data_IF_235457826959
#
_entry.id   IF_235457826959
#
_cell.length_a   1.000
_cell.length_b   1.000
_cell.length_c   1.000
_cell.angle_alpha   90.00
_cell.angle_beta   90.00
_cell.angle_gamma   90.00
#
_symmetry.space_group_name_H-M   'P 1'
#
loop_
_entity.id
_entity.type
_entity.pdbx_description
1 polymer ?
#
# COMPACT_ATOMS: atom_id res chain seq x y z
N UNK A 1 20.46 -2.68 -15.90
CA UNK A 1 19.44 -1.95 -14.92
C UNK A 1 18.06 -2.78 -14.96
N UNK A 2 17.25 -2.52 -16.21
CA UNK A 2 15.78 -2.90 -16.40
C UNK A 2 16.00 -5.06 -16.23
N UNK A 3 16.37 -5.52 -16.91
CA UNK A 3 16.87 -7.10 -16.84
C UNK A 3 17.29 -7.42 -14.79
N UNK A 4 18.47 -6.98 -14.31
CA UNK A 4 19.00 -6.88 -13.21
C UNK A 4 17.97 -6.46 -11.88
N UNK A 5 17.08 -5.35 -12.44
CA UNK A 5 15.94 -4.76 -11.21
C UNK A 5 14.35 -5.93 -11.60
N UNK A 6 14.72 -6.32 -12.46
CA UNK A 6 13.45 -7.48 -13.42
C UNK A 6 13.52 -8.75 -12.35
N UNK A 7 15.19 -9.05 -12.35
CA UNK A 7 15.24 -10.22 -11.49
C UNK A 7 15.57 -10.67 -9.67
N UNK A 8 15.98 -9.28 -9.64
CA UNK A 8 15.95 -8.91 -8.02
C UNK A 8 13.91 -9.18 -7.87
N UNK A 9 13.81 -7.85 -8.28
CA UNK A 9 12.35 -8.43 -7.86
C UNK A 9 11.32 -9.24 -8.08
N UNK A 10 11.70 -10.23 -9.34
CA UNK A 10 10.93 -11.73 -9.56
C UNK A 10 11.31 -12.67 -8.76
N UNK A 11 12.91 -12.63 -8.03
CA UNK A 11 13.49 -13.65 -6.74
C UNK A 11 13.10 -13.49 -5.82
N UNK A 12 13.14 -12.05 -5.53
CA UNK A 12 12.49 -11.58 -3.98
C UNK A 12 11.07 -11.69 -3.90
N UNK A 13 10.51 -11.57 -4.37
CA UNK A 13 8.93 -12.21 -4.56
C UNK A 13 8.83 -13.21 -4.70
N UNK A 14 9.54 -14.26 -5.26
CA UNK A 14 9.24 -15.45 -5.28
C UNK A 14 9.36 -16.27 -4.00
N UNK A 15 10.81 -15.78 -3.19
CA UNK A 15 11.02 -16.17 -1.70
C UNK A 15 9.93 -15.59 -1.31
N UNK A 16 9.47 -14.65 -1.24
CA UNK A 16 8.00 -14.03 -0.45
C UNK A 16 7.11 -14.90 -0.19
N UNK A 17 6.75 -15.16 -1.50
CA UNK A 17 5.22 -15.86 -1.77
C UNK A 17 5.68 -17.44 -1.22
N UNK A 18 6.79 -17.86 -1.64
CA UNK A 18 6.92 -19.49 -1.00
C UNK A 18 7.39 -19.26 0.71
N UNK A 19 7.77 -18.32 1.42
CA UNK A 19 7.93 -17.89 2.72
C UNK A 19 6.56 -17.93 3.71
N UNK A 20 5.06 -17.58 2.35
CA UNK A 20 3.51 -17.39 2.59
C UNK A 20 3.20 -18.72 2.57
N UNK A 21 3.34 -19.23 1.25
CA UNK A 21 2.98 -20.99 1.01
C UNK A 21 3.27 -21.86 2.12
N UNK A 22 4.87 -21.62 2.54
CA UNK A 22 4.93 -22.81 3.66
C UNK A 22 4.88 -22.19 4.79
N UNK A 23 4.58 -21.33 5.35
CA UNK A 23 3.51 -20.50 6.69
C UNK A 23 2.01 -21.00 6.50
N UNK A 24 1.36 -20.49 5.67
CA UNK A 24 -0.06 -20.78 5.47
C UNK A 24 -0.22 -22.28 5.35
N UNK A 25 0.96 -23.19 4.59
CA UNK A 25 0.58 -24.22 3.80
C UNK A 25 1.33 -25.27 4.39
N UNK A 26 2.24 -25.40 5.08
CA UNK A 26 2.53 -26.25 5.91
C UNK A 26 2.81 -25.71 7.57
N UNK A 27 2.00 -24.75 8.05
CA UNK A 27 1.38 -24.51 9.31
C UNK A 27 2.57 -24.08 9.98
N UNK A 28 3.66 -23.24 9.82
CA UNK A 28 4.98 -22.88 10.53
C UNK A 28 4.60 -21.56 11.09
N UNK A 29 4.91 -21.84 12.28
CA UNK A 29 4.92 -20.22 13.65
C UNK A 29 4.86 -19.21 12.42
N UNK A 30 4.29 -17.95 13.17
CA UNK A 30 4.05 -16.98 12.26
C UNK A 30 5.83 -16.24 12.14
N UNK A 31 6.47 -16.11 13.37
CA UNK A 31 7.56 -15.88 13.08
C UNK A 31 8.42 -16.03 11.75
N UNK A 32 8.10 -16.67 10.73
CA UNK A 32 8.70 -17.10 9.61
C UNK A 32 8.09 -16.02 8.76
N UNK A 33 7.43 -15.15 8.77
CA UNK A 33 7.00 -14.07 8.20
C UNK A 33 8.13 -13.09 8.40
N UNK A 34 8.65 -12.69 9.36
CA UNK A 34 9.95 -12.34 9.65
C UNK A 34 11.14 -11.96 8.79
N UNK A 35 11.37 -13.32 7.97
CA UNK A 35 11.76 -13.53 6.62
C UNK A 35 11.46 -12.54 5.44
N UNK A 36 9.97 -12.22 5.05
CA UNK A 36 9.59 -11.32 4.51
C UNK A 36 10.54 -9.49 4.47
N UNK A 37 10.23 -8.86 5.42
CA UNK A 37 10.85 -7.44 6.12
C UNK A 37 12.63 -7.75 5.34
N UNK A 38 12.93 -9.14 6.52
CA UNK A 38 14.24 -9.40 5.43
C UNK A 38 15.08 -9.34 4.20
N UNK A 39 13.89 -10.15 3.14
CA UNK A 39 14.22 -10.26 2.00
C UNK A 39 13.91 -8.69 1.27
N UNK A 40 12.59 -7.87 1.88
CA UNK A 40 13.27 -6.33 1.10
C UNK A 40 14.09 -5.78 1.84
N UNK A 41 14.49 -6.12 2.78
CA UNK A 41 15.89 -4.73 3.22
C UNK A 41 17.38 -5.89 2.37
N UNK A 42 17.69 -6.89 2.88
CA UNK A 42 18.74 -7.62 2.53
C UNK A 42 18.82 -8.01 0.97
N UNK A 43 18.06 -8.12 0.32
CA UNK A 43 18.11 -8.64 -1.30
C UNK A 43 18.29 -7.40 -2.44
N UNK A 44 18.27 -6.20 -1.72
CA UNK A 44 18.72 -5.11 -2.75
C UNK A 44 20.20 -4.93 -2.33
N UNK A 45 20.92 -5.26 -0.94
CA UNK A 45 21.98 -4.55 -0.26
C UNK A 45 22.99 -6.34 -1.00
N UNK A 46 22.64 -7.14 -1.12
CA UNK A 46 23.25 -8.50 -1.59
C UNK A 46 23.82 -8.01 -2.91
N UNK A 47 22.47 -7.20 -3.73
CA UNK A 47 22.70 -6.88 -4.93
C UNK A 47 23.91 -6.00 -5.42
N UNK A 48 24.04 -5.26 -4.47
CA UNK A 48 24.95 -3.88 -3.89
C UNK A 48 26.21 -4.36 -4.07
N UNK A 49 26.21 -5.56 -3.24
CA UNK A 49 27.60 -5.98 -2.63
C UNK A 49 28.41 -6.73 -3.95
N UNK A 50 27.53 -7.51 -4.75
CA UNK A 50 27.32 -8.97 -5.82
C UNK A 50 28.24 -7.79 -6.60
N UNK A 51 27.28 -6.21 -7.13
CA UNK A 51 27.88 -5.61 -8.29
C UNK A 51 29.34 -3.95 -7.49
N UNK A 52 29.54 -4.48 -6.42
CA UNK A 52 30.53 -3.50 -5.97
C UNK A 52 30.63 -2.54 -5.65
N UNK A 53 29.30 -2.02 -5.60
CA UNK A 53 28.54 -1.09 -5.44
C UNK A 53 28.19 -0.84 -4.55
N UNK A 54 28.42 0.49 -3.39
CA UNK A 54 27.72 1.01 -2.20
C UNK A 54 26.41 0.80 -2.03
N UNK A 55 25.89 0.27 -1.21
CA UNK A 55 24.49 -0.03 -0.85
C UNK A 55 23.87 1.40 0.29
N UNK A 56 25.23 2.08 0.58
CA UNK A 56 24.65 3.22 1.29
C UNK A 56 24.24 4.37 -0.04
N UNK A 57 24.65 4.21 -0.89
CA UNK A 57 24.50 5.61 -1.81
C UNK A 57 22.88 5.31 -2.36
N UNK A 58 22.22 3.98 -2.35
CA UNK A 58 20.91 3.59 -2.75
C UNK A 58 20.05 4.70 -1.51
N UNK A 59 19.89 5.77 -1.50
CA UNK A 59 19.52 6.48 -0.48
C UNK A 59 17.75 6.18 0.46
N UNK A 60 18.20 4.73 1.24
CA UNK A 60 17.40 5.11 2.49
C UNK A 60 16.76 6.66 3.03
N UNK A 61 18.01 7.47 3.26
CA UNK A 61 17.94 8.61 3.51
C UNK A 61 16.69 8.30 4.92
N UNK A 62 16.90 7.74 5.38
CA UNK A 62 16.26 7.75 6.73
C UNK A 62 17.08 8.53 7.83
N UNK A 63 16.30 9.49 8.18
CA UNK A 63 17.20 10.38 9.37
C UNK A 63 17.82 9.96 10.20
N UNK A 64 19.15 10.64 10.97
CA UNK A 64 19.42 10.27 11.66
C UNK A 64 19.19 10.05 13.02
N UNK A 65 18.59 9.27 13.96
CA UNK A 65 17.94 8.94 15.22
C UNK A 65 17.76 10.07 15.47
N UNK A 66 18.53 11.34 15.96
CA UNK A 66 18.80 12.51 16.77
C UNK A 66 18.34 13.61 15.83
N UNK A 67 18.28 13.90 14.60
CA UNK A 67 17.96 14.66 13.34
C UNK A 67 16.37 14.87 14.02
N UNK A 68 15.83 15.20 14.93
CA UNK A 68 14.19 15.25 15.25
C UNK A 68 13.72 16.52 14.16
N UNK A 69 14.26 18.00 13.56
CA UNK A 69 14.01 18.28 12.63
C UNK A 69 13.77 17.59 11.26
N UNK A 70 14.09 16.61 11.03
CA UNK A 70 14.60 15.89 9.92
C UNK A 70 12.98 14.56 9.86
N UNK A 71 12.91 14.10 11.08
CA UNK A 71 11.51 13.24 11.47
C UNK A 71 10.68 13.81 11.50
N UNK A 72 10.34 15.27 11.98
CA UNK A 72 9.71 16.14 12.32
C UNK A 72 8.69 17.25 10.88
N UNK A 73 9.91 16.79 9.79
CA UNK A 73 9.50 16.86 8.28
C UNK A 73 8.98 16.09 7.91
N UNK A 74 9.13 14.95 8.13
CA UNK A 74 8.72 13.52 7.22
C UNK A 74 7.18 13.01 7.88
N UNK A 75 7.27 13.43 9.10
CA UNK A 75 5.90 13.41 9.92
C UNK A 75 5.25 14.56 9.52
N UNK A 76 5.62 15.49 9.15
CA UNK A 76 4.57 16.49 9.32
C UNK A 76 3.78 16.27 7.21
N UNK A 77 5.12 15.97 6.66
CA UNK A 77 4.45 15.30 5.04
C UNK A 77 3.53 14.53 4.99
N UNK A 78 3.97 13.32 5.81
CA UNK A 78 3.00 12.15 5.92
C UNK A 78 1.45 12.76 6.36
N UNK A 79 1.60 13.37 7.34
CA UNK A 79 0.07 13.97 8.08
C UNK A 79 -0.55 14.84 7.26
N UNK A 80 0.02 15.71 6.41
CA UNK A 80 -0.32 16.21 5.52
C UNK A 80 -1.34 15.30 4.27
N UNK A 81 -0.40 15.13 3.96
CA UNK A 81 -1.35 13.63 2.78
C UNK A 81 -2.26 12.99 3.23
N UNK A 82 -2.04 12.63 4.42
CA UNK A 82 -3.32 11.48 5.64
C UNK A 82 -4.10 12.23 5.68
N UNK A 83 -4.16 13.23 5.65
CA UNK A 83 -5.58 14.24 6.37
C UNK A 83 -6.24 14.80 4.98
N UNK A 84 -5.68 15.27 3.95
CA UNK A 84 -6.06 15.60 2.81
C UNK A 84 -6.85 13.70 1.73
N UNK A 85 -6.66 13.12 2.32
CA UNK A 85 -6.73 11.76 1.70
C UNK A 85 -7.86 11.08 2.75
N UNK A 86 -7.82 11.02 3.97
CA UNK A 86 -8.56 10.29 5.20
C UNK A 86 -9.64 10.62 4.44
N UNK A 87 -10.52 12.23 4.57
CA UNK A 87 -11.87 11.94 4.54
C UNK A 87 -12.55 12.23 2.75
N UNK A 88 -11.92 11.95 1.92
CA UNK A 88 -12.58 11.51 0.55
C UNK A 88 -12.74 10.01 1.14
N UNK A 89 -11.50 9.42 1.80
CA UNK A 89 -11.89 8.04 1.66
C UNK A 89 -12.70 7.63 3.04
N UNK A 90 -12.81 7.80 4.16
CA UNK A 90 -14.27 7.82 5.09
C UNK A 90 -15.26 7.63 4.18
N UNK A 91 -15.52 8.85 3.62
CA UNK A 91 -16.76 8.82 2.60
C UNK A 91 -16.87 7.94 1.45
N UNK A 92 -16.06 7.91 0.71
CA UNK A 92 -15.77 6.53 -0.33
C UNK A 92 -16.38 5.29 -0.09
N UNK A 93 -15.68 4.97 1.20
CA UNK A 93 -15.66 3.59 2.06
C UNK A 93 -17.35 3.29 2.31
N UNK A 94 -17.87 4.50 3.47
CA UNK A 94 -19.46 4.38 3.77
C UNK A 94 -20.00 4.37 2.75
N UNK A 95 -19.87 4.96 1.77
CA UNK A 95 -20.72 4.57 0.35
C UNK A 95 -20.81 3.02 -0.03
N UNK A 96 -19.35 3.24 -0.16
CA UNK A 96 -19.03 1.85 -0.87
C UNK A 96 -20.01 0.55 0.29
N UNK A 97 -19.38 0.77 1.23
CA UNK A 97 -20.44 -0.34 1.82
C UNK A 97 -21.78 0.16 2.15
N UNK A 98 -22.53 1.03 2.00
CA UNK A 98 -23.90 1.43 2.09
C UNK A 98 -24.80 0.88 0.69
N UNK A 99 -24.01 1.18 -0.53
CA UNK A 99 -24.21 0.58 -1.75
C UNK A 99 -24.30 -0.40 -2.19
N UNK A 100 -23.06 -0.85 -2.32
CA UNK A 100 -22.38 -2.22 -2.55
C UNK A 100 -23.60 -3.29 -3.12
N UNK A 101 -23.91 -3.43 -1.94
CA UNK A 101 -25.18 -4.89 -1.27
C UNK A 101 -26.09 -4.54 -2.51
N UNK A 102 -26.46 -3.15 -2.30
CA UNK A 102 -27.72 -2.95 -3.44
C UNK A 102 -27.20 -3.05 -4.77
N UNK A 103 -26.14 -2.57 -5.24
CA UNK A 103 -25.30 -2.63 -6.69
C UNK A 103 -25.64 -4.48 -7.05
N UNK A 104 -24.94 -5.17 -6.71
CA UNK A 104 -24.42 -6.85 -6.62
C UNK A 104 -26.31 -7.37 -6.56
N UNK A 105 -27.04 -6.94 -5.60
CA UNK A 105 -28.54 -7.41 -5.56
C UNK A 105 -29.17 -7.27 -6.72
N UNK A 106 -29.16 -5.80 -7.55
CA UNK A 106 -29.80 -5.38 -8.46
C UNK A 106 -29.57 -5.93 -9.92
N UNK A 107 -27.92 -6.18 -10.25
CA UNK A 107 -27.60 -7.05 -10.82
C UNK A 107 -27.50 -8.76 -10.86
N UNK A 108 -27.24 -9.33 -9.77
CA UNK A 108 -27.46 -10.39 -9.77
C UNK A 108 -29.12 -10.87 -9.82
N UNK A 109 -30.24 -9.98 -10.10
CA UNK A 109 -31.73 -10.36 -9.80
C UNK A 109 -31.80 -10.15 -11.66
N UNK A 110 -31.22 -8.81 -12.19
CA UNK A 110 -31.53 -8.26 -13.39
C UNK A 110 -31.20 -9.77 -13.89
N UNK A 111 -29.60 -10.34 -14.11
CA UNK A 111 -29.15 -11.32 -15.03
C UNK A 111 -30.16 -12.23 -14.41
N UNK A 112 -30.85 -13.00 -13.54
CA UNK A 112 -31.61 -13.89 -13.37
C UNK A 112 -33.15 -13.98 -14.27
N UNK A 113 -33.16 -13.11 -14.10
CA UNK A 113 -34.56 -12.63 -14.42
C UNK A 113 -34.98 -12.09 -15.17
N UNK A 114 -34.23 -11.42 -16.12
CA UNK A 114 -34.15 -10.94 -17.41
C UNK A 114 -35.24 -9.35 -17.48
N UNK A 115 -35.21 -9.11 -15.93
CA UNK A 115 -36.37 -7.85 -16.12
C UNK A 115 -35.52 -6.70 -15.04
N UNK A 116 -35.43 -5.89 -15.45
CA UNK A 116 -34.56 -3.90 -15.30
C UNK A 116 -35.41 -3.75 -14.37
N UNK A 117 -35.89 -3.98 -13.01
CA UNK A 117 -36.23 -2.98 -11.81
C UNK A 117 -35.40 -1.67 -11.01
N UNK A 118 -35.60 -0.89 -11.37
CA UNK A 118 -34.45 -0.16 -10.48
C UNK A 118 -35.27 -0.02 -8.99
N UNK A 119 -36.57 -0.21 -8.68
CA UNK A 119 -36.29 -0.59 -7.17
C UNK A 119 -35.19 -1.83 -6.04
N UNK A 120 -34.84 -2.53 -6.79
CA UNK A 120 -33.90 -3.59 -6.60
C UNK A 120 -32.18 -2.86 -6.02
N UNK A 121 -32.55 -1.39 -7.00
CA UNK A 121 -31.14 -0.83 -6.28
C UNK A 121 -31.26 0.08 -5.51
N UNK A 122 -32.65 0.86 -5.97
CA UNK A 122 -33.09 1.79 -4.63
C UNK A 122 -34.62 1.49 -4.27
N UNK A 123 -34.55 0.28 -2.78
CA UNK A 123 -35.87 0.71 -2.28
C UNK A 123 -36.47 1.81 -2.28
N UNK A 124 -37.88 1.50 -2.86
CA UNK A 124 -38.27 3.19 -2.89
C UNK A 124 -39.31 3.14 -1.51
N UNK A 125 -38.90 2.18 -0.23
CA UNK A 125 -38.93 2.45 0.77
C UNK A 125 -38.32 3.33 1.89
N UNK A 126 -37.00 2.98 1.39
CA UNK A 126 -36.00 3.92 1.73
C UNK A 126 -35.44 4.96 1.53
N UNK A 127 -34.97 6.02 2.89
CA UNK A 127 -34.47 6.79 2.32
C UNK A 127 -33.16 6.82 2.10
N UNK A 128 -32.36 7.91 1.65
CA UNK A 128 -30.66 8.32 1.68
C UNK A 128 -30.21 8.18 2.93
N UNK A 129 -30.67 8.39 3.99
CA UNK A 129 -30.50 8.51 5.58
C UNK A 129 -30.78 7.09 5.81
N UNK A 130 -31.61 6.36 5.49
CA UNK A 130 -32.04 5.27 5.98
C UNK A 130 -30.93 3.87 5.13
N UNK A 131 -30.79 4.26 3.70
CA UNK A 131 -29.03 3.72 3.44
C UNK A 131 -28.28 3.50 4.01
N UNK A 132 -27.60 4.87 4.32
CA UNK A 132 -26.38 5.57 4.88
C UNK A 132 -26.03 4.98 6.66
N UNK A 133 -27.48 4.98 6.97
CA UNK A 133 -27.60 4.45 8.56
C UNK A 133 -27.78 2.70 8.80
N UNK A 134 -28.05 1.96 7.33
CA UNK A 134 -27.84 1.12 7.53
C UNK A 134 -26.55 -0.09 7.50
N UNK A 135 -25.32 0.52 7.74
CA UNK A 135 -23.84 0.42 7.73
C UNK A 135 -23.46 1.22 8.64
N UNK A 136 -22.15 1.18 9.29
CA UNK A 136 -21.95 2.26 10.10
C UNK A 136 -20.09 1.96 11.12
N UNK A 137 -19.97 2.75 11.72
CA UNK A 137 -18.67 1.77 12.41
C UNK A 137 -19.25 2.07 14.11
N UNK A 138 -19.00 0.56 14.19
CA UNK A 138 -19.12 0.40 15.62
C UNK A 138 -17.52 0.91 15.71
N UNK A 139 -18.01 2.08 16.77
CA UNK A 139 -16.09 2.25 17.40
C UNK A 139 -16.22 1.45 18.75
N UNK A 140 -17.17 0.39 19.25
CA UNK A 140 -17.16 -0.68 20.06
C UNK A 140 -16.04 -1.11 20.03
N UNK A 141 -15.45 -1.57 18.65
CA UNK A 141 -14.24 -2.65 18.14
C UNK A 141 -13.40 -1.68 17.86
N UNK A 142 -12.41 -1.33 18.60
CA UNK A 142 -11.30 -1.30 17.88
C UNK A 142 -10.34 -2.47 17.92
N UNK A 143 -9.44 -2.48 16.98
CA UNK A 143 -8.31 -3.52 16.97
C UNK A 143 -7.99 -3.71 17.99
N UNK A 144 -8.26 -5.09 18.62
CA UNK A 144 -6.83 -5.53 19.75
C UNK A 144 -5.77 -5.02 19.63
N UNK A 145 -4.99 -4.81 20.57
CA UNK A 145 -3.55 -4.41 20.66
C UNK A 145 -3.20 -3.44 19.49
N UNK A 146 -3.70 -2.13 19.29
CA UNK A 146 -3.82 -1.27 18.40
C UNK A 146 -2.39 -0.50 18.21
N UNK A 147 -1.44 -0.63 19.17
CA UNK A 147 -0.34 -0.03 19.70
C UNK A 147 0.63 -1.02 18.64
N UNK A 148 0.62 -2.33 19.35
CA UNK A 148 1.29 -3.36 18.71
C UNK A 148 1.06 -3.24 17.06
N UNK A 149 -0.39 -3.37 16.54
CA UNK A 149 -0.38 -2.91 15.14
C UNK A 149 0.19 -1.94 14.16
N UNK A 150 0.25 -0.68 14.98
CA UNK A 150 1.06 0.80 14.22
C UNK A 150 2.70 0.18 14.21
N UNK A 151 3.69 -0.71 15.32
CA UNK A 151 4.58 -0.79 15.50
C UNK A 151 4.95 -1.80 13.90
N UNK A 152 4.27 -2.87 14.18
CA UNK A 152 4.15 -3.60 13.40
C UNK A 152 4.43 -3.68 11.82
N UNK A 153 3.19 -2.75 11.70
CA UNK A 153 2.99 -2.04 9.98
C UNK A 153 3.85 -0.87 9.97
N UNK A 154 4.66 -0.01 10.65
CA UNK A 154 5.87 0.79 10.43
C UNK A 154 7.08 -0.16 9.91
N UNK A 155 7.61 -1.20 11.01
CA UNK A 155 8.52 -1.67 11.05
C UNK A 155 8.97 -2.78 10.16
N UNK A 156 7.59 -3.89 10.25
CA UNK A 156 7.87 -5.19 9.51
C UNK A 156 6.93 -5.00 8.08
N UNK A 157 6.14 -3.94 7.75
CA UNK A 157 5.90 -3.91 6.66
C UNK A 157 6.27 -2.60 5.88
N UNK A 158 6.14 -1.04 6.17
CA UNK A 158 5.76 -0.27 5.43
C UNK A 158 7.29 0.51 5.16
N UNK A 159 8.29 0.08 6.24
CA UNK A 159 9.58 0.82 5.83
C UNK A 159 10.74 -0.52 5.16
N UNK A 160 10.29 -1.81 5.16
CA UNK A 160 10.62 -2.90 3.95
C UNK A 160 10.32 -1.98 2.81
N UNK A 161 8.82 -2.20 2.44
CA UNK A 161 8.33 -2.05 1.26
C UNK A 161 8.84 -0.93 0.58
N UNK A 162 8.69 0.46 1.23
CA UNK A 162 9.37 1.10 0.85
C UNK A 162 10.61 1.48 0.77
N UNK A 163 11.71 1.05 1.27
CA UNK A 163 12.95 0.50 1.20
C UNK A 163 12.93 -0.13 -0.30
N UNK A 164 12.62 -1.15 -0.24
CA UNK A 164 12.78 -2.27 -1.54
C UNK A 164 12.35 -0.78 -2.83
N UNK A 165 11.12 -0.64 -2.96
CA UNK A 165 10.33 0.15 -4.15
C UNK A 165 10.68 1.45 -4.18
N UNK A 166 10.86 1.91 -3.08
CA UNK A 166 11.49 3.56 -3.52
C UNK A 166 12.58 3.93 -3.37
N UNK A 167 13.48 3.23 -1.94
CA UNK A 167 14.76 3.33 -2.04
C UNK A 167 15.54 2.59 -3.24
N UNK A 168 15.18 1.53 -3.44
CA UNK A 168 16.63 0.88 -4.45
C UNK A 168 15.43 0.76 -5.90
N UNK A 169 14.62 0.23 -5.94
CA UNK A 169 13.94 0.05 -7.82
C UNK A 169 14.03 1.83 -8.31
N UNK A 170 13.15 2.18 -7.73
CA UNK A 170 12.98 3.67 -7.82
C UNK A 170 14.61 4.66 -8.31
N UNK A 171 15.27 4.21 -7.69
CA UNK A 171 16.17 5.13 -7.33
C UNK A 171 17.28 4.26 -8.78
N UNK A 172 17.52 3.14 -8.54
CA UNK A 172 18.25 2.48 -9.83
C UNK A 172 17.42 2.43 -11.10
N UNK A 173 15.98 2.45 -11.53
CA UNK A 173 15.52 2.82 -12.16
C UNK A 173 15.71 4.97 -12.86
N UNK A 174 15.84 5.27 -12.17
CA UNK A 174 15.88 7.08 -12.34
C UNK A 174 17.43 7.41 -12.55
N UNK A 175 18.20 6.24 -12.70
CA UNK A 175 19.91 6.32 -13.28
C UNK A 175 19.53 6.79 -14.59
N UNK A 176 18.69 5.49 -15.24
CA UNK A 176 18.52 5.48 -16.63
C UNK A 176 17.56 6.37 -17.07
N UNK A 177 16.74 7.50 -16.46
CA UNK A 177 15.77 7.59 -17.18
C UNK A 177 15.92 9.39 -16.17
N UNK A 178 15.41 10.33 -17.16
CA UNK A 178 15.41 11.48 -17.14
C UNK A 178 14.11 12.09 -16.24
N UNK A 179 14.22 12.99 -15.22
CA UNK A 179 13.14 13.18 -14.70
C UNK A 179 12.23 14.47 -15.46
N UNK A 180 11.47 14.28 -16.14
CA UNK A 180 10.68 14.99 -17.11
C UNK A 180 9.24 15.89 -16.55
N UNK A 181 8.72 15.61 -15.72
CA UNK A 181 7.62 15.80 -15.02
C UNK A 181 7.64 16.48 -13.57
N UNK A 182 7.24 17.47 -13.37
CA UNK A 182 7.07 18.54 -12.05
C UNK A 182 5.64 18.59 -12.05
N UNK A 183 5.59 17.75 -10.85
CA UNK A 183 4.15 17.46 -10.40
C UNK A 183 4.15 18.39 -8.63
N UNK A 184 3.59 18.99 -8.76
CA UNK A 184 3.88 19.59 -7.21
C UNK A 184 4.73 19.99 -6.34
N UNK A 185 6.12 20.12 -7.07
CA UNK A 185 7.18 20.40 -6.74
C UNK A 185 8.28 18.93 -6.38
N UNK A 186 7.56 18.20 -6.68
CA UNK A 186 8.13 16.46 -7.09
C UNK A 186 8.53 16.76 -8.73
N UNK A 187 10.19 16.27 -8.80
CA UNK A 187 10.12 15.83 -10.15
C UNK A 187 10.34 14.11 -10.69
N UNK A 188 9.18 13.75 -11.40
CA UNK A 188 9.20 12.35 -11.74
C UNK A 188 9.29 12.03 -12.90
N UNK A 189 9.88 11.08 -13.14
CA UNK A 189 10.76 10.10 -14.42
C UNK A 189 9.81 8.89 -14.68
N UNK A 190 9.88 8.18 -15.89
CA UNK A 190 9.55 7.46 -16.02
C UNK A 190 9.95 5.76 -15.60
N UNK A 191 11.43 5.93 -14.99
CA UNK A 191 11.98 5.15 -13.79
C UNK A 191 11.17 4.74 -12.87
N UNK A 192 10.45 5.96 -11.80
CA UNK A 192 9.75 6.32 -10.92
C UNK A 192 8.01 5.80 -11.35
N UNK A 193 7.75 5.56 -12.65
CA UNK A 193 6.57 5.29 -12.90
C UNK A 193 6.67 3.99 -12.85
N UNK A 194 7.33 2.96 -13.53
CA UNK A 194 8.22 1.33 -14.00
C UNK A 194 8.55 1.02 -12.21
N UNK A 195 9.05 1.25 -11.51
CA UNK A 195 9.17 1.13 -9.66
C UNK A 195 7.50 1.35 -9.46
N UNK A 196 6.78 1.80 -9.87
CA UNK A 196 5.31 1.59 -9.18
C UNK A 196 4.45 0.49 -9.63
N UNK A 197 4.85 0.06 -11.30
CA UNK A 197 4.47 -0.97 -11.93
C UNK A 197 4.76 -2.04 -10.94
N UNK A 198 6.38 -2.13 -11.26
CA UNK A 198 6.28 -3.63 -10.05
C UNK A 198 5.83 -3.40 -8.90
N UNK A 199 5.62 -2.73 -7.98
CA UNK A 199 4.84 -2.14 -7.32
C UNK A 199 3.63 -2.77 -6.85
N UNK A 200 2.75 -2.60 -7.78
CA UNK A 200 1.57 -3.27 -8.17
C UNK A 200 1.03 -4.14 -8.70
N UNK A 201 2.02 -4.79 -9.58
CA UNK A 201 2.19 -5.89 -10.07
C UNK A 201 2.65 -7.15 -9.12
N UNK A 202 3.50 -6.79 -7.87
CA UNK A 202 4.50 -7.54 -7.19
C UNK A 202 3.22 -7.99 -6.25
N UNK A 203 2.20 -7.62 -5.56
CA UNK A 203 0.89 -7.55 -4.62
C UNK A 203 0.43 -9.18 -5.78
N UNK A 204 0.32 -8.62 -7.16
CA UNK A 204 -0.64 -10.28 -7.79
C UNK A 204 0.54 -11.34 -7.62
N UNK A 205 1.61 -10.96 -7.77
CA UNK A 205 2.50 -12.32 -7.80
C UNK A 205 2.29 -13.11 -6.59
N UNK A 206 2.37 -12.07 -5.61
CA UNK A 206 2.76 -12.88 -4.07
C UNK A 206 1.10 -13.34 -3.64
N UNK A 207 0.51 -12.89 -3.61
CA UNK A 207 -1.16 -13.10 -3.55
C UNK A 207 -2.06 -13.06 -4.82
N UNK A 208 -2.29 -14.07 -5.72
CA UNK A 208 -3.38 -14.10 -7.07
C UNK A 208 -4.77 -12.97 -6.80
N UNK A 209 -4.37 -11.77 -6.93
CA UNK A 209 -5.91 -11.21 -7.01
C UNK A 209 -5.61 -9.93 -8.19
N UNK A 210 -6.85 -10.43 -9.04
CA UNK A 210 -6.74 -10.09 -10.55
C UNK A 210 -6.74 -8.24 -10.19
N UNK A 211 -7.53 -7.37 -9.06
CA UNK A 211 -7.78 -6.28 -9.05
C UNK A 211 -5.89 -5.78 -8.56
N UNK A 212 -5.06 -6.25 -7.92
CA UNK A 212 -4.01 -5.46 -7.56
C UNK A 212 -3.41 -4.41 -7.75
N UNK A 213 -4.06 -4.50 -9.67
CA UNK A 213 -3.46 -3.60 -10.49
C UNK A 213 -3.47 -2.61 -10.09
N UNK A 214 -5.42 -2.11 -9.65
CA UNK A 214 -5.35 -1.09 -9.15
C UNK A 214 -4.47 0.21 -7.78
N UNK A 215 -4.11 -0.83 -7.39
CA UNK A 215 -2.88 -0.15 -6.48
C UNK A 215 -1.51 0.36 -6.93
N UNK A 216 -1.48 0.44 -8.15
CA UNK A 216 -0.73 1.80 -9.12
C UNK A 216 -1.05 2.82 -8.86
N UNK A 217 -2.14 3.23 -8.72
CA UNK A 217 -3.26 4.61 -9.10
C UNK A 217 -2.47 5.44 -7.46
N UNK A 218 -2.90 4.86 -6.22
CA UNK A 218 -2.48 5.62 -5.14
C UNK A 218 -1.07 5.13 -4.67
N UNK A 219 -0.59 4.13 -5.59
CA UNK A 219 1.30 4.20 -5.58
C UNK A 219 1.87 5.19 -6.22
N UNK A 220 1.21 5.98 -7.24
CA UNK A 220 1.79 6.97 -7.45
C UNK A 220 1.62 7.94 -6.25
N UNK A 221 1.23 8.09 -5.22
CA UNK A 221 1.50 9.05 -3.99
C UNK A 221 2.89 9.07 -3.34
N UNK A 222 3.27 7.74 -3.49
CA UNK A 222 4.51 7.12 -2.69
C UNK A 222 5.21 7.80 -3.79
N UNK A 223 5.68 7.41 -5.07
CA UNK A 223 6.35 8.15 -6.00
C UNK A 223 6.52 9.78 -5.67
N UNK A 224 5.45 10.18 -5.33
CA UNK A 224 5.80 11.65 -5.32
C UNK A 224 6.03 11.92 -3.84
N UNK A 225 5.77 11.18 -2.90
CA UNK A 225 6.37 12.01 -1.68
C UNK A 225 7.78 11.10 -1.51
N UNK A 226 8.48 10.07 -2.40
CA UNK A 226 9.75 9.90 -2.50
C UNK A 226 10.58 11.01 -3.02
N UNK A 227 10.09 11.67 -3.93
CA UNK A 227 10.41 12.71 -4.98
C UNK A 227 10.69 13.90 -4.84
N UNK A 228 9.28 13.98 -3.96
CA UNK A 228 9.09 15.13 -3.01
C UNK A 228 10.24 15.44 -1.96
N UNK A 229 10.42 14.34 -1.40
CA UNK A 229 10.96 14.38 0.63
C UNK A 229 12.51 13.87 0.35
N UNK A 230 13.05 13.11 -0.87
CA UNK A 230 13.79 12.42 -1.16
C UNK A 230 14.64 11.70 -0.13
N UNK A 231 13.25 11.18 0.99
CA UNK A 231 13.17 9.98 1.70
C UNK A 231 12.09 9.26 1.45
N UNK A 232 12.72 7.76 1.93
CA UNK A 232 11.44 7.00 1.88
C UNK A 232 10.70 6.77 3.66
N UNK A 233 10.76 7.35 4.33
CA UNK A 233 10.09 7.88 5.66
C UNK A 233 8.63 8.35 5.49
N UNK A 234 8.18 9.06 4.93
CA UNK A 234 6.75 10.15 4.41
C UNK A 234 6.02 8.81 3.74
N UNK A 235 6.84 8.18 3.26
CA UNK A 235 6.07 7.34 2.27
C UNK A 235 5.58 5.95 3.17
N UNK A 236 6.55 5.51 4.04
CA UNK A 236 6.60 4.05 5.10
C UNK A 236 5.41 4.61 6.15
N UNK A 237 5.44 6.08 6.40
CA UNK A 237 4.58 6.63 7.32
C UNK A 237 3.23 6.62 7.06
N UNK A 238 3.25 6.94 5.73
CA UNK A 238 2.04 6.97 5.25
C UNK A 238 1.08 5.79 4.51
N UNK A 239 1.90 4.81 4.40
CA UNK A 239 2.06 3.42 4.19
C UNK A 239 1.36 3.00 5.54
N UNK A 240 1.72 2.57 6.34
CA UNK A 240 1.48 2.31 7.92
C UNK A 240 -0.01 2.78 8.36
N UNK A 241 0.19 4.36 8.07
CA UNK A 241 -1.04 4.95 8.20
C UNK A 241 -1.82 4.47 7.36
N UNK A 242 -2.02 3.99 6.37
CA UNK A 242 -3.58 3.47 5.45
C UNK A 242 -3.80 1.98 5.85
N UNK A 243 -2.68 1.40 5.85
CA UNK A 243 -2.86 0.14 6.34
C UNK A 243 -3.63 -0.35 7.37
N UNK A 244 -2.96 0.44 8.91
CA UNK A 244 -3.71 0.93 10.09
C UNK A 244 -5.40 1.49 9.82
N UNK A 245 -5.38 2.63 8.85
CA UNK A 245 -6.87 2.86 8.51
C UNK A 245 -7.75 1.85 8.04
N UNK A 246 -6.93 1.29 7.14
CA UNK A 246 -8.42 0.38 6.09
C UNK A 246 -8.33 -0.99 7.17
N UNK A 247 -7.60 -1.29 8.07
CA UNK A 247 -7.79 -2.54 9.08
C UNK A 247 -8.77 -2.38 10.46
N UNK A 248 -8.33 -0.71 10.78
CA UNK A 248 -9.28 -0.23 11.76
C UNK A 248 -11.43 -0.27 11.11
N UNK A 249 -11.03 0.22 10.35
CA UNK A 249 -12.07 0.67 8.75
C UNK A 249 -12.65 -0.57 9.07
N UNK A 250 -12.65 -2.04 8.44
CA UNK A 250 -12.86 -3.12 8.14
C UNK A 250 -13.30 -3.78 9.44
N UNK A 251 -12.60 -3.31 11.19
CA UNK A 251 -13.10 -4.04 12.35
C UNK A 251 -13.89 -2.94 12.78
N UNK A 252 -14.30 -2.19 12.54
CA UNK A 252 -15.20 -0.93 13.24
C UNK A 252 -16.75 -1.41 12.26
N UNK A 253 -16.66 -2.07 11.16
CA UNK A 253 -17.63 -2.15 10.21
C UNK A 253 -17.98 -3.49 9.84
N UNK A 254 -17.57 -4.48 11.22
CA UNK A 254 -18.07 -5.88 10.73
C UNK A 254 -17.66 -6.85 10.12
N UNK A 255 -16.01 -6.43 9.35
CA UNK A 255 -15.57 -6.78 7.96
C UNK A 255 -14.65 -8.18 8.41
N UNK A 256 -13.91 -7.45 9.04
CA UNK A 256 -12.73 -8.51 9.53
C UNK A 256 -12.64 -9.91 10.52
#
# INVERSE_FOLDING_TARGET
VYFEVGCLWLVTLLLIRLTMELQQGAGLPDWVLAVVPLLFIYAPVVLCHWRGADSWAYRLSIPRFRDWDAWGAAARLAARVAAVILVPWLIGYHLYHAFLPHILRFGKRAWTTGVVDWGWLWPRNQSLVDMLGSVGPSFSELPEQFGTLVLYQIFFVAIPEEFFYRGYLQTRLNEVHVRRWSVLGAQIGVGAVVANLLFAFGHSLVQPQWWHFATFFPGLLFVWLRERSGSVVPGALFHAFCNVCVITLDSTYGIG
#
